data_IF_001873753027
#
_entry.id   IF_001873753027
#
_cell.length_a   1.000
_cell.length_b   1.000
_cell.length_c   1.000
_cell.angle_alpha   90.00
_cell.angle_beta   90.00
_cell.angle_gamma   90.00
#
_symmetry.space_group_name_H-M   'P 1'
#
loop_
_entity.id
_entity.type
_entity.pdbx_description
1 polymer ?
#
# COMPACT_ATOMS: atom_id res chain seq x y z
N UNK A 1 -4.09 -16.15 69.41
CA UNK A 1 -4.02 -15.33 67.95
C UNK A 1 -2.94 -16.03 67.40
N UNK A 2 -3.72 -17.04 66.05
CA UNK A 2 -2.70 -18.03 65.19
C UNK A 2 -3.12 -17.02 63.95
N UNK A 3 -2.18 -16.04 63.11
CA UNK A 3 -2.53 -15.66 61.88
C UNK A 3 -2.31 -17.16 61.10
N UNK A 4 -3.54 -17.38 59.91
CA UNK A 4 -3.66 -18.11 58.99
C UNK A 4 -2.79 -17.94 57.49
N UNK A 5 -1.99 -18.64 56.77
CA UNK A 5 -1.06 -18.80 55.77
C UNK A 5 -1.50 -18.08 54.90
N UNK A 6 -0.60 -17.53 54.11
CA UNK A 6 -0.70 -16.92 52.71
C UNK A 6 -0.80 -18.04 51.45
N UNK A 7 -1.90 -17.76 50.31
CA UNK A 7 -2.06 -18.99 49.66
C UNK A 7 -0.79 -18.29 48.18
N UNK A 8 -0.04 -19.20 47.91
CA UNK A 8 0.81 -18.71 46.86
C UNK A 8 0.40 -19.34 45.58
N UNK A 9 -0.17 -18.78 44.66
CA UNK A 9 -0.89 -18.59 42.99
C UNK A 9 0.59 -19.47 42.65
N UNK A 10 0.44 -20.78 42.10
CA UNK A 10 1.35 -20.44 41.15
C UNK A 10 0.73 -20.53 39.58
N UNK A 11 0.73 -19.44 38.79
CA UNK A 11 0.11 -19.23 37.14
C UNK A 11 1.02 -20.29 36.63
N UNK A 12 0.67 -21.65 36.53
CA UNK A 12 1.46 -22.25 35.50
C UNK A 12 1.06 -21.65 34.13
N UNK A 13 1.79 -20.80 33.22
CA UNK A 13 1.69 -20.58 31.71
C UNK A 13 1.79 -21.93 30.65
N UNK A 14 0.67 -22.73 30.63
CA UNK A 14 1.06 -23.54 29.91
C UNK A 14 0.59 -23.03 28.55
N UNK A 15 2.22 -22.64 27.54
CA UNK A 15 2.77 -22.26 26.56
C UNK A 15 1.77 -23.62 25.31
N UNK A 16 0.91 -23.66 25.10
CA UNK A 16 0.41 -24.20 23.95
C UNK A 16 1.09 -23.29 22.53
N UNK A 17 1.90 -24.65 22.36
CA UNK A 17 2.46 -24.31 21.05
C UNK A 17 1.88 -25.02 19.85
N UNK A 18 0.66 -24.11 19.62
CA UNK A 18 -0.40 -24.59 18.58
C UNK A 18 0.36 -24.82 16.86
N UNK A 19 0.88 -26.27 17.27
CA UNK A 19 1.67 -26.27 16.15
C UNK A 19 0.99 -25.86 14.42
N UNK A 20 1.03 -24.67 14.39
CA UNK A 20 0.12 -24.36 12.54
C UNK A 20 -0.27 -25.82 12.07
N UNK A 21 -1.56 -25.95 12.34
CA UNK A 21 -1.67 -27.82 10.81
C UNK A 21 -1.71 -26.83 10.09
N UNK A 22 -0.55 -27.50 8.78
CA UNK A 22 -0.61 -26.93 7.70
C UNK A 22 -2.10 -27.15 6.92
N UNK A 23 -2.54 -26.10 6.27
CA UNK A 23 -3.76 -26.49 5.90
C UNK A 23 -3.92 -27.58 4.75
N UNK A 24 -4.23 -28.59 5.09
CA UNK A 24 -4.34 -30.10 4.09
C UNK A 24 -5.77 -29.70 3.35
N UNK A 25 -5.49 -29.02 1.65
CA UNK A 25 -6.44 -29.34 0.52
C UNK A 25 -7.34 -28.20 0.87
N UNK A 26 -6.99 -27.00 0.42
CA UNK A 26 -8.12 -25.99 0.59
C UNK A 26 -8.44 -25.93 -1.14
N UNK A 27 -10.02 -26.91 -1.65
CA UNK A 27 -10.24 -27.05 -2.72
C UNK A 27 -10.65 -26.01 -3.53
N UNK A 28 -10.60 -24.93 -2.45
CA UNK A 28 -11.72 -22.92 -3.07
C UNK A 28 -10.23 -22.73 -3.96
N UNK A 29 -8.47 -22.87 -3.20
CA UNK A 29 -7.30 -22.14 -3.84
C UNK A 29 -7.52 -20.81 -3.36
N UNK A 30 -8.40 -20.75 -2.43
CA UNK A 30 -8.54 -19.19 -1.43
C UNK A 30 -7.30 -18.89 -1.10
N UNK A 31 -6.66 -20.35 -0.22
CA UNK A 31 -5.37 -20.05 0.43
C UNK A 31 -4.19 -19.67 -0.68
N UNK A 32 -4.17 -19.99 -1.85
CA UNK A 32 -3.61 -19.83 -3.17
C UNK A 32 -3.03 -18.59 -2.95
N UNK A 33 -4.20 -17.41 -2.79
CA UNK A 33 -4.13 -16.19 -3.05
C UNK A 33 -3.06 -15.36 -1.87
N UNK A 34 -2.55 -16.39 -0.94
CA UNK A 34 -1.34 -15.85 0.21
C UNK A 34 -0.26 -16.59 -0.08
N UNK A 35 -0.25 -17.35 -1.39
CA UNK A 35 1.31 -17.99 -1.39
C UNK A 35 2.43 -17.42 -2.17
N UNK A 36 3.04 -17.50 -1.88
CA UNK A 36 4.63 -16.57 -2.43
C UNK A 36 4.91 -16.90 -3.63
N UNK A 37 4.70 -15.78 -4.69
CA UNK A 37 5.44 -16.22 -6.10
C UNK A 37 6.19 -15.35 -6.48
N UNK A 38 7.75 -15.87 -6.27
CA UNK A 38 9.08 -15.10 -7.13
C UNK A 38 9.32 -14.95 -8.48
N UNK A 39 8.01 -15.62 -9.20
CA UNK A 39 7.95 -15.64 -10.52
C UNK A 39 7.96 -14.46 -11.22
N UNK A 40 9.07 -13.55 -11.65
CA UNK A 40 9.33 -12.19 -12.67
C UNK A 40 8.67 -12.74 -14.02
N UNK A 41 8.44 -12.31 -14.95
CA UNK A 41 8.26 -12.56 -16.57
C UNK A 41 8.19 -11.38 -17.50
N UNK A 42 8.28 -10.91 -18.25
CA UNK A 42 7.88 -9.99 -19.27
C UNK A 42 7.25 -10.37 -20.18
N UNK A 43 6.38 -9.82 -21.46
CA UNK A 43 5.62 -10.13 -22.36
C UNK A 43 5.20 -11.62 -22.48
N UNK A 44 5.02 -12.50 -21.38
CA UNK A 44 4.93 -13.75 -22.01
C UNK A 44 3.51 -13.96 -22.54
N UNK A 45 3.16 -14.91 -23.85
CA UNK A 45 2.09 -14.87 -24.53
C UNK A 45 1.06 -16.12 -23.27
N UNK A 46 0.08 -15.50 -23.39
CA UNK A 46 -1.05 -16.65 -22.54
C UNK A 46 -2.09 -17.12 -23.77
N UNK A 47 -2.79 -17.70 -23.47
CA UNK A 47 -3.91 -18.64 -24.39
C UNK A 47 -5.25 -18.57 -23.31
N UNK A 48 -6.45 -18.04 -23.87
CA UNK A 48 -7.23 -18.40 -23.34
C UNK A 48 -8.25 -19.52 -24.04
N UNK A 49 -9.33 -20.16 -23.09
CA UNK A 49 -9.95 -21.09 -23.97
C UNK A 49 -11.13 -20.38 -24.52
N UNK A 50 -11.45 -19.85 -24.37
CA UNK A 50 -12.63 -18.32 -25.56
C UNK A 50 -11.71 -17.61 -26.24
N UNK A 51 -12.04 -17.18 -27.55
CA UNK A 51 -11.68 -16.39 -28.46
C UNK A 51 -11.42 -14.88 -27.56
N UNK A 52 -10.59 -13.90 -27.70
CA UNK A 52 -10.67 -12.59 -27.05
C UNK A 52 -11.23 -11.88 -27.67
N UNK A 53 -11.58 -11.21 -27.41
CA UNK A 53 -12.37 -9.97 -28.32
C UNK A 53 -11.44 -9.03 -29.21
N UNK A 54 -11.50 -8.71 -30.30
CA UNK A 54 -10.67 -8.44 -31.27
C UNK A 54 -11.16 -6.98 -31.11
N UNK A 55 -11.96 -6.30 -30.31
CA UNK A 55 -12.30 -4.94 -30.19
C UNK A 55 -11.25 -4.50 -28.94
N UNK A 56 -11.17 -5.53 -27.75
CA UNK A 56 -9.87 -5.31 -27.12
C UNK A 56 -8.55 -5.16 -26.70
N UNK A 57 -8.29 -3.66 -26.61
CA UNK A 57 -7.10 -3.50 -27.29
C UNK A 57 -6.23 -2.27 -25.83
N UNK A 58 -5.46 -2.79 -25.20
CA UNK A 58 -4.83 -1.78 -24.33
C UNK A 58 -4.11 -2.41 -23.23
N UNK A 59 -3.66 -2.11 -21.92
CA UNK A 59 -3.06 -2.42 -20.97
C UNK A 59 -4.24 -2.78 -19.27
N UNK A 60 -4.38 -3.88 -18.66
CA UNK A 60 -5.06 -3.76 -17.35
C UNK A 60 -3.61 -4.05 -16.39
N UNK A 61 -3.17 -3.52 -15.87
CA UNK A 61 -2.15 -3.19 -14.66
C UNK A 61 -2.77 -3.34 -13.43
N UNK A 62 -2.11 -4.46 -12.62
CA UNK A 62 -3.29 -4.63 -11.17
C UNK A 62 -1.85 -4.96 -10.42
N UNK A 63 -2.55 -4.64 -8.91
CA UNK A 63 -0.60 -4.72 -7.84
C UNK A 63 -1.58 -5.67 -6.73
N UNK A 64 -0.40 -5.82 -5.97
CA UNK A 64 -1.11 -6.93 -4.96
C UNK A 64 0.55 -7.17 -3.80
N UNK A 65 0.43 -7.26 -3.23
CA UNK A 65 1.28 -8.60 -2.52
C UNK A 65 1.26 -9.84 -2.87
N UNK A 66 2.53 -10.18 -3.04
CA UNK A 66 2.85 -11.83 -3.93
C UNK A 66 4.23 -12.32 -3.34
N UNK A 67 4.84 -12.03 -2.03
CA UNK A 67 5.91 -12.49 -1.17
C UNK A 67 5.42 -12.18 0.03
N UNK A 68 5.22 -13.30 0.73
CA UNK A 68 4.65 -12.90 2.21
C UNK A 68 5.75 -13.46 3.61
N UNK A 69 7.12 -13.57 3.27
CA UNK A 69 8.29 -14.07 3.76
C UNK A 69 10.07 -13.79 3.71
N UNK A 70 10.26 -13.44 4.21
CA UNK A 70 11.95 -13.45 3.59
C UNK A 70 12.63 -14.28 4.40
N UNK A 71 13.73 -14.38 4.37
CA UNK A 71 14.61 -15.58 4.87
C UNK A 71 14.00 -15.47 6.13
N UNK A 72 13.94 -15.53 7.79
CA UNK A 72 13.59 -16.17 9.04
C UNK A 72 12.21 -15.20 9.22
N UNK A 73 12.13 -14.52 8.52
CA UNK A 73 10.83 -13.77 9.12
C UNK A 73 9.92 -13.81 7.59
N UNK A 74 7.87 -13.78 8.49
CA UNK A 74 6.97 -13.58 7.98
C UNK A 74 5.90 -12.51 8.37
N UNK A 75 5.21 -12.27 7.04
CA UNK A 75 3.83 -11.27 7.47
C UNK A 75 2.91 -11.85 8.05
N UNK A 76 1.96 -11.49 9.15
CA UNK A 76 0.81 -11.77 9.44
C UNK A 76 -0.45 -11.60 9.25
N UNK A 77 0.11 -10.51 8.23
CA UNK A 77 -1.47 -9.24 7.42
C UNK A 77 -1.31 -9.44 6.17
N UNK A 78 -1.83 -9.54 5.11
CA UNK A 78 -2.24 -10.00 4.05
C UNK A 78 -1.70 -8.81 3.41
N UNK A 79 -1.94 -7.36 3.63
CA UNK A 79 -1.57 -6.26 3.33
C UNK A 79 -0.06 -6.21 3.21
N UNK A 80 0.95 -6.62 4.53
CA UNK A 80 1.78 -6.55 4.44
C UNK A 80 2.93 -7.08 3.17
N UNK A 81 2.61 -7.98 2.15
CA UNK A 81 2.91 -8.73 1.03
C UNK A 81 4.23 -7.90 0.55
N UNK A 82 4.89 -8.29 -0.28
CA UNK A 82 5.77 -7.11 -1.32
C UNK A 82 5.32 -7.03 -2.37
N UNK A 83 5.41 -5.83 -2.51
CA UNK A 83 4.59 -5.47 -3.73
C UNK A 83 4.61 -5.83 -5.22
N UNK A 84 4.22 -6.68 -6.19
CA UNK A 84 3.99 -6.78 -7.42
C UNK A 84 2.80 -6.57 -8.36
N UNK A 85 3.67 -6.04 -9.43
CA UNK A 85 2.53 -5.54 -10.52
C UNK A 85 2.43 -6.61 -11.51
N UNK A 86 1.23 -6.89 -11.75
CA UNK A 86 0.80 -7.96 -12.67
C UNK A 86 0.24 -7.45 -14.18
N UNK A 87 0.39 -7.73 -15.16
CA UNK A 87 -0.20 -6.74 -16.76
C UNK A 87 -0.71 -7.90 -17.72
N UNK A 88 -1.73 -7.52 -18.25
CA UNK A 88 -2.13 -8.07 -19.33
C UNK A 88 -2.48 -7.18 -20.39
N UNK A 89 -1.44 -7.46 -21.46
CA UNK A 89 -1.67 -6.34 -22.40
C UNK A 89 -2.38 -7.16 -23.94
N UNK A 90 -3.40 -6.80 -24.06
CA UNK A 90 -4.50 -7.23 -25.16
C UNK A 90 -4.09 -6.50 -26.32
N UNK A 91 -3.68 -7.06 -27.80
CA UNK A 91 -3.47 -6.52 -29.10
C UNK A 91 -4.22 -6.21 -30.01
N UNK A 92 -5.54 -6.62 -29.60
CA UNK A 92 -6.36 -6.04 -30.85
C UNK A 92 -6.71 -7.33 -31.88
N UNK A 93 -6.05 -8.19 -32.12
CA UNK A 93 -5.65 -8.96 -33.08
C UNK A 93 -6.71 -10.37 -32.16
N UNK A 94 -6.63 -10.84 -31.29
CA UNK A 94 -7.24 -11.79 -30.01
C UNK A 94 -5.92 -12.34 -29.55
N UNK A 95 -4.85 -11.96 -29.43
CA UNK A 95 -3.47 -12.18 -28.91
C UNK A 95 -3.54 -11.29 -27.76
N UNK A 96 -2.96 -12.20 -26.04
CA UNK A 96 -2.71 -11.62 -25.11
C UNK A 96 -1.27 -11.81 -24.64
N UNK A 97 -0.74 -10.80 -24.35
CA UNK A 97 0.46 -11.08 -23.17
C UNK A 97 0.18 -10.89 -21.68
N UNK A 98 0.89 -11.38 -20.70
CA UNK A 98 1.18 -11.27 -19.29
C UNK A 98 2.96 -10.74 -19.26
N UNK A 99 2.91 -10.12 -18.04
CA UNK A 99 4.26 -9.85 -17.42
C UNK A 99 3.66 -9.82 -15.76
N UNK A 100 4.57 -9.79 -14.90
CA UNK A 100 4.49 -10.04 -13.56
C UNK A 100 5.94 -9.48 -12.92
N UNK A 101 6.05 -7.95 -12.34
CA UNK A 101 7.64 -7.41 -11.51
C UNK A 101 7.31 -7.52 -10.09
N UNK A 102 8.16 -7.16 -9.72
CA UNK A 102 7.93 -6.79 -7.95
C UNK A 102 8.19 -5.18 -8.21
N UNK A 103 7.69 -4.57 -7.24
CA UNK A 103 8.10 -2.99 -7.25
C UNK A 103 9.47 -2.96 -6.48
N UNK A 104 10.12 -2.37 -7.01
CA UNK A 104 11.52 -2.07 -6.82
C UNK A 104 11.76 -1.12 -5.70
N UNK A 105 10.84 -0.99 -4.40
CA UNK A 105 10.91 -0.14 -3.69
C UNK A 105 12.29 0.05 -2.90
N UNK A 106 12.45 0.64 -1.98
CA UNK A 106 14.08 0.74 -1.22
C UNK A 106 13.32 -0.24 0.28
N UNK A 107 12.90 -0.32 0.30
CA UNK A 107 12.29 -1.46 1.11
C UNK A 107 12.04 -2.87 0.89
N UNK A 108 11.65 -3.24 -0.43
CA UNK A 108 11.64 -4.99 -0.91
C UNK A 108 13.41 -4.96 -1.51
N UNK A 109 13.94 -3.68 -1.75
CA UNK A 109 16.15 -4.00 -2.67
C UNK A 109 16.30 -4.26 -1.24
N UNK A 110 16.30 -3.30 -0.03
CA UNK A 110 16.90 -3.46 1.18
C UNK A 110 16.80 -5.06 1.94
N UNK A 111 15.71 -5.57 1.70
CA UNK A 111 15.09 -7.33 2.31
C UNK A 111 15.59 -7.75 1.35
N UNK A 112 16.04 -7.91 0.27
CA UNK A 112 16.34 -8.87 -0.51
C UNK A 112 18.16 -8.67 -0.11
N UNK A 113 18.15 -7.68 0.04
CA UNK A 113 20.07 -7.62 0.18
C UNK A 113 20.13 -8.01 1.39
N UNK A 114 19.38 -7.91 2.32
CA UNK A 114 19.61 -8.75 4.03
C UNK A 114 19.36 -9.85 3.95
N UNK A 115 18.65 -10.17 3.42
CA UNK A 115 17.56 -11.66 3.26
C UNK A 115 16.93 -11.88 4.38
N UNK A 116 16.20 -10.77 5.00
CA UNK A 116 15.48 -10.81 5.92
C UNK A 116 14.22 -9.76 5.72
N UNK A 117 12.72 -9.35 5.81
CA UNK A 117 12.24 -8.28 5.93
C UNK A 117 13.13 -6.66 6.59
N UNK A 118 13.56 -6.08 5.43
CA UNK A 118 13.92 -4.87 6.37
C UNK A 118 13.01 -3.71 7.31
N UNK A 119 14.12 -3.30 8.19
CA UNK A 119 12.72 -2.29 9.55
C UNK A 119 12.10 -1.12 8.69
N UNK A 120 11.22 -1.23 8.15
CA UNK A 120 9.71 -0.50 7.42
C UNK A 120 8.82 -0.77 8.46
N UNK A 121 7.90 0.30 8.18
CA UNK A 121 6.76 0.53 8.74
C UNK A 121 5.93 -0.35 8.27
N UNK A 122 4.81 -0.82 8.68
CA UNK A 122 4.11 -2.24 8.41
C UNK A 122 2.94 -2.16 9.17
N UNK A 123 1.69 -2.80 8.40
CA UNK A 123 0.45 -2.93 9.48
C UNK A 123 0.25 -4.09 10.74
N UNK A 124 1.03 -5.26 10.13
CA UNK A 124 1.27 -6.39 11.07
C UNK A 124 2.41 -6.78 11.49
N UNK A 125 2.49 -7.46 12.63
CA UNK A 125 3.58 -8.04 13.37
C UNK A 125 4.34 -8.89 12.77
N UNK A 126 5.29 -8.63 12.79
CA UNK A 126 6.32 -10.01 12.23
C UNK A 126 6.24 -11.17 13.05
N UNK A 127 6.64 -12.22 12.13
CA UNK A 127 7.13 -13.59 12.97
C UNK A 127 8.56 -13.95 11.84
N UNK A 128 9.84 -13.90 13.24
CA UNK A 128 9.91 -13.39 14.26
C UNK A 128 9.68 -11.80 14.32
N UNK A 129 9.10 -11.19 15.52
CA UNK A 129 9.18 -9.65 15.65
C UNK A 129 10.52 -9.08 15.29
N UNK A 130 10.58 -7.88 15.10
CA UNK A 130 11.59 -7.00 14.84
C UNK A 130 12.04 -6.10 16.57
N UNK A 131 13.15 -6.70 16.44
CA UNK A 131 14.21 -6.26 18.06
C UNK A 131 13.76 -4.49 17.79
N UNK A 132 14.03 -4.20 19.32
CA UNK A 132 13.96 -2.48 19.80
C UNK A 132 14.81 -1.39 18.30
N UNK A 133 15.73 -2.02 18.18
CA UNK A 133 16.70 -1.28 16.98
C UNK A 133 16.03 -1.16 16.00
N UNK A 134 15.51 -2.23 15.54
CA UNK A 134 14.51 -2.38 14.24
C UNK A 134 13.34 -1.67 14.20
N UNK A 135 12.62 -1.90 15.10
CA UNK A 135 11.66 -0.60 15.71
C UNK A 135 10.95 0.26 15.41
N UNK A 136 12.77 1.04 16.28
CA UNK A 136 12.57 2.09 16.20
C UNK A 136 13.33 2.69 14.79
N UNK A 137 14.11 2.12 13.89
CA UNK A 137 14.41 2.20 12.32
C UNK A 137 12.82 1.82 11.91
N UNK A 138 12.57 1.34 11.80
CA UNK A 138 10.68 0.93 10.84
C UNK A 138 10.03 2.02 10.83
N UNK A 139 10.06 3.17 12.78
CA UNK A 139 9.21 4.31 12.55
C UNK A 139 9.65 5.28 11.60
N UNK A 140 11.14 5.38 11.44
CA UNK A 140 11.74 6.53 10.58
C UNK A 140 11.82 6.31 9.15
N UNK A 141 12.27 4.97 9.17
CA UNK A 141 11.62 4.49 7.38
C UNK A 141 10.53 4.77 6.85
N UNK A 142 9.37 4.60 8.01
CA UNK A 142 7.98 5.12 7.44
C UNK A 142 7.59 3.91 6.59
N UNK A 143 6.56 3.58 5.95
CA UNK A 143 5.84 2.48 4.91
C UNK A 143 6.19 3.13 3.41
N UNK A 144 6.36 1.85 2.76
CA UNK A 144 7.10 2.06 1.59
C UNK A 144 6.59 0.74 0.39
N UNK A 145 5.95 0.18 1.45
CA UNK A 145 5.28 -1.30 0.06
C UNK A 145 4.28 -0.52 -0.13
N UNK A 146 4.32 -0.21 -1.43
CA UNK A 146 2.92 0.39 -2.58
C UNK A 146 2.40 -0.54 -3.32
N UNK A 147 1.62 -1.55 -2.42
CA UNK A 147 1.31 -2.64 -3.18
C UNK A 147 -0.38 -2.49 -3.28
N UNK A 148 -0.91 -1.73 -3.06
CA UNK A 148 -2.03 -1.07 -3.54
C UNK A 148 -3.26 -1.21 -4.27
N UNK A 149 -2.50 0.02 -4.66
CA UNK A 149 -3.33 0.09 -6.66
C UNK A 149 -2.60 0.71 -7.74
N UNK A 150 -2.79 1.24 -8.31
CA UNK A 150 -2.11 1.59 -9.79
C UNK A 150 -3.25 2.57 -10.27
N UNK A 151 -2.62 4.27 -10.93
CA UNK A 151 -3.28 4.62 -11.48
C UNK A 151 -2.30 5.34 -12.27
N UNK A 152 -3.07 5.88 -13.58
CA UNK A 152 -2.80 6.79 -14.76
C UNK A 152 -3.17 8.46 -14.08
N UNK A 153 -2.16 8.92 -14.83
CA UNK A 153 -2.04 10.39 -14.16
C UNK A 153 -2.15 10.98 -15.91
N UNK A 154 -3.01 12.13 -16.61
CA UNK A 154 -2.40 12.99 -17.37
C UNK A 154 -1.51 14.46 -16.83
N UNK A 155 0.15 14.31 -17.14
CA UNK A 155 0.42 15.42 -16.58
C UNK A 155 -0.23 16.71 -17.27
N UNK A 156 -0.78 17.68 -16.40
CA UNK A 156 -0.83 18.77 -16.98
C UNK A 156 -0.54 20.08 -17.41
N UNK A 157 0.67 19.89 -17.14
CA UNK A 157 2.11 20.77 -17.97
C UNK A 157 2.64 19.80 -19.33
N UNK A 158 3.07 18.71 -19.35
CA UNK A 158 3.58 17.57 -20.89
C UNK A 158 2.58 16.97 -21.48
N UNK A 159 0.80 16.96 -20.89
CA UNK A 159 0.20 16.29 -21.62
C UNK A 159 0.55 14.57 -21.89
N UNK A 160 1.54 14.18 -20.97
CA UNK A 160 1.73 13.21 -21.26
C UNK A 160 0.81 12.10 -19.75
N UNK A 161 1.06 10.37 -20.29
CA UNK A 161 0.45 10.10 -19.31
C UNK A 161 1.20 9.26 -18.55
N UNK A 162 1.05 9.63 -16.78
CA UNK A 162 2.41 8.88 -16.18
C UNK A 162 1.41 7.98 -15.32
N UNK A 163 2.31 6.88 -14.90
CA UNK A 163 1.66 5.76 -14.09
C UNK A 163 2.91 5.66 -13.16
N UNK A 164 1.98 5.34 -11.79
CA UNK A 164 2.20 5.30 -10.31
C UNK A 164 1.24 4.53 -9.34
N UNK A 165 2.43 3.34 -8.81
CA UNK A 165 2.07 2.46 -7.67
C UNK A 165 1.34 3.62 -6.26
N UNK A 166 0.67 2.88 -5.28
CA UNK A 166 0.28 4.02 -4.75
C UNK A 166 -0.50 2.95 -3.37
N UNK A 167 -0.27 3.32 -1.98
CA UNK A 167 -1.04 2.86 -0.84
C UNK A 167 -1.53 3.98 0.34
N UNK A 168 -1.85 3.74 1.16
CA UNK A 168 -2.45 5.25 1.95
C UNK A 168 -1.46 5.57 2.42
N UNK A 169 -0.78 5.99 1.95
CA UNK A 169 0.43 7.20 2.31
C UNK A 169 0.57 8.29 1.51
N UNK A 170 1.38 9.14 1.61
CA UNK A 170 1.87 10.49 0.53
C UNK A 170 2.46 10.05 -0.97
N UNK A 171 3.60 9.39 -0.29
CA UNK A 171 4.44 8.92 -1.39
C UNK A 171 3.74 7.94 -1.80
N UNK A 172 4.50 8.54 -3.52
CA UNK A 172 3.90 7.39 -4.84
C UNK A 172 5.40 6.95 -5.26
N UNK A 173 5.09 5.66 -6.07
CA UNK A 173 6.01 4.81 -6.84
C UNK A 173 5.80 4.86 -8.67
N UNK A 174 6.84 6.02 -9.23
CA UNK A 174 5.91 6.19 -10.39
C UNK A 174 6.99 4.63 -11.60
N UNK A 175 6.29 4.06 -12.25
CA UNK A 175 6.29 3.09 -13.13
C UNK A 175 5.63 2.82 -14.18
N UNK A 176 6.65 2.41 -15.33
CA UNK A 176 6.70 2.49 -16.47
C UNK A 176 5.56 1.17 -16.52
N UNK A 177 4.83 1.61 -17.81
CA UNK A 177 3.30 0.64 -18.37
C UNK A 177 3.79 -0.21 -18.63
N UNK A 178 4.69 -0.55 -19.90
CA UNK A 178 5.05 -1.58 -20.44
C UNK A 178 5.61 -2.51 -19.98
N UNK A 179 6.80 -2.29 -19.17
CA UNK A 179 7.68 -2.84 -18.27
C UNK A 179 7.31 -3.35 -17.04
N UNK A 180 6.64 -2.64 -16.23
CA UNK A 180 6.01 -2.45 -14.82
C UNK A 180 7.42 -2.16 -14.10
N UNK A 181 8.44 -1.40 -15.03
CA UNK A 181 9.84 -0.80 -14.36
C UNK A 181 9.35 -0.04 -13.13
N UNK A 182 9.73 0.09 -11.82
CA UNK A 182 10.00 0.75 -11.24
C UNK A 182 11.10 2.03 -11.14
N UNK A 183 10.61 2.98 -11.44
CA UNK A 183 11.30 4.41 -11.70
C UNK A 183 12.05 5.20 -10.67
N UNK A 184 10.91 6.27 -10.26
CA UNK A 184 11.38 6.32 -9.08
C UNK A 184 10.39 6.20 -7.68
N UNK A 185 10.85 6.41 -5.92
CA UNK A 185 10.08 6.98 -5.53
C UNK A 185 9.74 8.25 -5.50
N UNK A 186 8.64 8.77 -5.40
CA UNK A 186 8.12 10.75 -5.52
C UNK A 186 7.18 11.18 -4.17
N UNK A 187 8.27 11.95 -3.46
CA UNK A 187 7.17 12.96 -2.41
C UNK A 187 6.81 14.15 -3.00
N UNK A 188 5.87 14.02 -2.93
CA UNK A 188 5.06 15.79 -3.76
C UNK A 188 5.42 16.53 -2.82
N UNK A 189 5.29 17.46 -2.83
CA UNK A 189 5.65 18.81 -2.02
C UNK A 189 4.41 18.74 -1.08
N UNK A 190 3.83 19.21 0.33
CA UNK A 190 3.07 19.30 0.91
C UNK A 190 3.78 20.53 1.14
N UNK A 191 2.45 21.68 0.88
CA UNK A 191 3.04 23.74 1.64
C UNK A 191 2.46 23.26 2.89
N UNK A 192 1.27 22.87 3.73
CA UNK A 192 1.00 22.78 4.70
C UNK A 192 2.10 21.68 5.78
N UNK A 193 2.86 21.70 4.91
CA UNK A 193 4.30 20.54 6.43
C UNK A 193 4.97 21.95 7.03
N UNK A 194 4.46 22.38 7.89
CA UNK A 194 5.01 22.73 8.71
C UNK A 194 5.77 22.06 9.99
N UNK A 195 6.85 22.76 10.52
CA UNK A 195 7.61 21.61 12.01
C UNK A 195 6.30 21.11 12.98
N UNK A 196 5.41 21.66 12.91
CA UNK A 196 4.20 21.32 13.52
C UNK A 196 3.18 20.26 13.53
N UNK A 197 3.40 20.16 12.51
CA UNK A 197 2.63 18.88 11.55
C UNK A 197 3.31 17.61 11.33
N UNK A 198 3.20 16.82 11.52
CA UNK A 198 3.72 15.30 11.18
C UNK A 198 2.44 14.88 9.81
N UNK A 199 3.04 14.48 8.65
CA UNK A 199 2.41 13.79 7.57
C UNK A 199 2.16 12.18 8.18
N UNK A 200 0.33 12.11 8.55
CA UNK A 200 -0.37 11.18 8.52
C UNK A 200 -0.56 10.48 7.38
N UNK A 201 -1.11 9.26 7.66
CA UNK A 201 -2.30 8.76 6.07
C UNK A 201 -2.83 9.34 4.85
N UNK A 202 -2.39 9.09 3.75
CA UNK A 202 -3.37 9.43 2.69
C UNK A 202 -4.35 8.36 2.04
N UNK A 203 -4.85 7.91 0.89
CA UNK A 203 -5.75 6.80 0.26
C UNK A 203 -4.74 6.36 -1.07
N UNK A 204 -5.07 5.39 -0.96
CA UNK A 204 -4.72 4.50 -2.13
C UNK A 204 -5.88 4.50 -3.37
N UNK A 205 -6.67 5.14 -3.30
CA UNK A 205 -7.87 5.80 -4.49
C UNK A 205 -8.55 6.90 -4.08
N UNK A 206 -6.84 7.98 -5.25
CA UNK A 206 -7.24 9.32 -5.86
C UNK A 206 -8.88 9.14 -6.63
N UNK A 207 -9.37 9.67 -6.37
CA UNK A 207 -11.20 9.80 -7.25
C UNK A 207 -10.84 10.82 -8.68
N UNK A 208 -10.96 10.56 -9.99
CA UNK A 208 -10.49 11.45 -11.37
C UNK A 208 -11.91 12.64 -10.64
N UNK A 209 -11.63 13.95 -10.99
CA UNK A 209 -12.17 15.33 -11.34
C UNK A 209 -13.09 14.81 -12.33
N UNK A 210 -14.47 15.42 -11.69
CA UNK A 210 -15.53 15.60 -12.82
C UNK A 210 -14.96 16.17 -14.23
N UNK A 211 -15.31 15.75 -15.18
CA UNK A 211 -14.96 16.46 -16.57
C UNK A 211 -13.36 16.79 -17.05
N UNK A 212 -12.66 16.36 -16.30
CA UNK A 212 -11.07 16.89 -16.01
C UNK A 212 -10.32 15.50 -15.86
N UNK A 213 -8.60 15.40 -16.74
CA UNK A 213 -8.16 14.65 -16.36
C UNK A 213 -7.03 14.94 -15.52
N UNK A 214 -7.37 15.43 -14.02
CA UNK A 214 -7.07 15.11 -12.90
C UNK A 214 -7.23 14.56 -11.90
N UNK A 215 -6.80 14.68 -10.57
CA UNK A 215 -7.68 13.58 -9.67
C UNK A 215 -7.42 14.52 -8.31
N UNK A 216 -8.37 14.26 -7.74
CA UNK A 216 -8.20 14.56 -5.98
C UNK A 216 -7.70 12.99 -4.98
N UNK A 217 -7.03 13.76 -4.15
CA UNK A 217 -6.38 12.77 -2.91
C UNK A 217 -6.39 13.85 -1.90
N UNK A 218 -6.60 13.25 -0.34
CA UNK A 218 -6.60 14.09 0.47
C UNK A 218 -4.96 13.59 1.22
N UNK A 219 -4.25 14.51 2.08
CA UNK A 219 -3.85 14.27 3.00
C UNK A 219 -3.63 14.87 4.34
N UNK A 220 -3.85 13.95 5.52
CA UNK A 220 -3.64 13.90 7.39
C UNK A 220 -2.57 14.58 7.61
N UNK A 221 -2.63 15.02 8.13
CA UNK A 221 -1.30 15.91 9.25
C UNK A 221 -1.62 15.77 10.67
N UNK A 222 -1.11 15.26 11.77
CA UNK A 222 -1.30 15.14 12.76
C UNK A 222 -0.26 16.60 13.62
N UNK A 223 -1.23 17.51 14.57
CA UNK A 223 -0.27 18.14 15.38
C UNK A 223 0.56 17.91 16.22
N UNK A 224 1.24 17.73 16.51
CA UNK A 224 2.56 17.82 17.24
C UNK A 224 2.43 19.00 18.95
N UNK A 225 1.86 19.52 18.93
CA UNK A 225 1.37 20.67 20.00
C UNK A 225 0.25 20.13 20.58
N UNK A 226 0.17 20.18 21.35
CA UNK A 226 -0.70 20.05 22.60
C UNK A 226 -2.15 21.37 22.32
N UNK A 227 -3.16 21.01 22.34
CA UNK A 227 -4.93 21.19 22.02
C UNK A 227 -4.64 21.89 20.67
N UNK A 228 -3.68 22.02 19.40
CA UNK A 228 -4.00 22.78 18.67
C UNK A 228 -4.22 21.50 18.08
N UNK A 229 -5.36 21.21 16.36
CA UNK A 229 -5.97 20.48 16.14
C UNK A 229 -5.30 20.01 14.88
N UNK A 230 -5.41 18.60 14.17
CA UNK A 230 -5.01 18.24 13.42
C UNK A 230 -5.66 18.37 11.78
N UNK A 231 -5.12 18.45 10.84
CA UNK A 231 -5.61 18.64 9.76
C UNK A 231 -5.48 17.72 8.76
N UNK A 232 -6.72 17.93 7.87
CA UNK A 232 -7.17 17.30 6.38
C UNK A 232 -6.81 18.47 5.40
N UNK A 233 -5.94 17.70 4.59
CA UNK A 233 -5.82 18.86 3.41
C UNK A 233 -6.11 18.01 2.16
N UNK A 234 -7.22 18.71 0.85
CA UNK A 234 -7.77 18.18 0.15
C UNK A 234 -6.56 18.89 -0.96
N UNK A 235 -6.25 17.78 -1.79
CA UNK A 235 -4.89 18.68 -3.29
C UNK A 235 -5.73 17.86 -4.33
N UNK A 236 -5.61 18.52 -5.00
CA UNK A 236 -5.52 18.28 -6.82
C UNK A 236 -4.35 17.83 -7.34
N UNK A 237 -4.31 16.39 -7.87
CA UNK A 237 -2.99 15.87 -8.70
C UNK A 237 -3.16 16.62 -9.91
N UNK A 238 -2.32 16.84 -10.43
CA UNK A 238 -2.05 17.07 -11.76
C UNK A 238 -0.87 16.80 -12.62
N UNK A 239 0.15 15.93 -12.13
CA UNK A 239 0.80 15.03 -12.91
C UNK A 239 1.44 13.95 -11.29
N UNK A 240 2.11 12.77 -11.62
CA UNK A 240 2.61 11.65 -10.25
C UNK A 240 3.41 12.81 -9.32
N UNK A 241 4.20 14.07 -9.64
CA UNK A 241 4.56 14.56 -8.36
C UNK A 241 3.73 16.02 -8.52
N UNK A 242 3.33 16.21 -8.96
CA UNK A 242 2.84 18.04 -8.51
C UNK A 242 1.70 17.52 -8.10
N UNK A 243 1.01 18.18 -7.38
CA UNK A 243 -0.07 18.11 -6.00
C UNK A 243 -0.62 20.02 -5.86
N UNK A 244 -1.69 20.07 -6.30
CA UNK A 244 -2.20 21.48 -5.71
C UNK A 244 -3.36 21.82 -4.69
N UNK A 245 -2.53 22.30 -3.19
CA UNK A 245 -3.53 22.25 -2.46
C UNK A 245 -5.02 23.03 -2.66
N UNK A 246 -5.94 22.30 -2.37
CA UNK A 246 -7.27 23.36 -2.69
C UNK A 246 -8.15 24.08 -1.79
N UNK A 247 -7.71 23.59 -0.49
CA UNK A 247 -8.52 23.69 0.70
C UNK A 247 -7.97 22.85 2.03
N UNK A 248 -7.92 23.33 2.91
CA UNK A 248 -7.63 22.64 4.47
C UNK A 248 -8.35 22.80 5.49
N UNK A 249 -8.90 21.36 6.18
CA UNK A 249 -9.84 21.70 7.53
C UNK A 249 -9.13 21.29 8.66
N UNK A 250 -9.39 21.70 9.90
CA UNK A 250 -9.09 21.43 11.08
C UNK A 250 -9.97 20.01 11.67
N UNK A 251 -9.14 18.99 11.99
CA UNK A 251 -9.84 17.86 12.45
C UNK A 251 -9.25 17.90 13.92
N UNK A 252 -10.01 17.41 14.67
CA UNK A 252 -9.88 16.83 16.02
C UNK A 252 -9.19 15.92 16.14
N UNK A 253 -9.09 14.74 15.93
CA UNK A 253 -7.80 13.74 15.58
C UNK A 253 -8.16 13.25 14.14
N UNK A 254 -7.15 12.65 14.23
CA UNK A 254 -6.82 11.58 12.39
C UNK A 254 -8.28 10.18 12.60
N UNK A 255 -8.55 10.00 11.54
CA UNK A 255 -9.49 8.89 11.40
C UNK A 255 -8.97 8.46 10.06
N UNK A 256 -8.89 6.70 10.18
CA UNK A 256 -8.94 5.84 9.51
C UNK A 256 -9.82 5.86 8.18
N UNK A 257 -9.43 6.53 6.87
CA UNK A 257 -10.32 7.00 5.92
C UNK A 257 -9.59 6.27 4.53
N UNK A 258 -10.16 5.33 4.21
CA UNK A 258 -9.47 4.35 3.11
C UNK A 258 -9.75 5.15 1.48
N UNK A 259 -11.03 5.74 1.51
CA UNK A 259 -11.43 6.28 0.28
C UNK A 259 -12.23 7.34 0.28
N UNK A 260 -12.36 8.34 -0.26
CA UNK A 260 -13.50 9.37 -0.15
C UNK A 260 -14.27 9.50 -1.55
N UNK A 261 -15.50 10.44 -1.65
CA UNK A 261 -16.33 10.12 -3.01
C UNK A 261 -16.19 12.20 -3.16
N UNK A 262 -16.41 11.97 -4.73
CA UNK A 262 -16.43 13.79 -5.39
C UNK A 262 -17.47 13.34 -6.23
N UNK A 263 -18.64 14.63 -6.23
CA UNK A 263 -19.23 14.99 -7.06
C UNK A 263 -19.09 16.05 -8.29
N UNK A 264 -20.53 16.87 -8.50
CA UNK A 264 -19.94 17.84 -9.58
C UNK A 264 -19.55 18.90 -9.11
N UNK A 265 -20.22 18.92 -7.75
CA UNK A 265 -20.32 20.19 -6.88
C UNK A 265 -19.91 20.05 -5.08
N UNK A 266 -19.56 18.62 -5.01
CA UNK A 266 -19.60 18.27 -3.25
C UNK A 266 -18.19 17.52 -3.07
N UNK A 267 -17.51 16.98 -2.67
CA UNK A 267 -17.14 16.22 -2.13
C UNK A 267 -17.23 15.68 -0.57
N UNK A 268 -17.66 14.38 -0.33
CA UNK A 268 -18.33 13.84 0.48
C UNK A 268 -17.04 12.64 1.55
N UNK A 269 -16.67 12.50 2.81
CA UNK A 269 -16.33 11.57 3.73
C UNK A 269 -17.27 10.86 4.54
N UNK A 270 -16.99 10.03 4.62
CA UNK A 270 -17.32 8.70 5.87
C UNK A 270 -16.25 8.78 6.73
N UNK A 271 -16.52 9.49 7.41
CA UNK A 271 -15.31 9.44 8.86
C UNK A 271 -15.90 8.12 9.34
N UNK A 272 -14.70 7.37 9.86
CA UNK A 272 -15.23 6.02 10.16
C UNK A 272 -15.02 6.08 11.80
N UNK A 273 -15.48 5.69 12.70
CA UNK A 273 -14.79 5.55 14.54
C UNK A 273 -13.97 4.85 14.40
N UNK A 274 -13.35 4.21 13.76
CA UNK A 274 -12.23 3.61 13.92
C UNK A 274 -10.76 5.04 14.22
N UNK A 275 -10.58 4.61 15.09
CA UNK A 275 -9.39 5.54 15.73
C UNK A 275 -8.10 4.41 15.96
#
# INVERSE_FOLDING_TARGET
MVFPARLIVFILSLSFCAAATLVEDDPSGFVDFFHTNVHEFNDKPITFSYPVPRWLKGTLIRNGGARYEMGQRSFTNVFDGFGKLHSFTFYGNGTVSMSARFLQTEYYKQSLATNTIAPYFQFGKLVPPYNEIEKMESLKNNMENLNVNVYRIRNSKTGQYEYMSVNDVWNVYQIEKDTLQTVNLIAPPMKSSSHVYIPGFSSAHPIKEFGKETYFTYQMSVSIVPYMKSIITLYRMTSVGDREEIVTWDIEAQTYMHSFSVTKTMLFSLVSQFQ
#
